data_IF_036084807579
#
_entry.id   IF_036084807579
#
_cell.length_a   1.000
_cell.length_b   1.000
_cell.length_c   1.000
_cell.angle_alpha   90.00
_cell.angle_beta   90.00
_cell.angle_gamma   90.00
#
_symmetry.space_group_name_H-M   'P 1'
#
loop_
_entity.id
_entity.type
_entity.pdbx_description
1 polymer ?
#
# COMPACT_ATOMS: atom_id res chain seq x y z
N UNK A 1 0.62 3.83 7.04
CA UNK A 1 -0.19 4.42 6.85
C UNK A 1 -0.18 5.53 5.57
N UNK A 2 -0.64 5.17 4.40
CA UNK A 2 -0.65 6.30 3.02
C UNK A 2 -0.14 7.66 3.56
N UNK A 3 -0.66 8.46 4.81
CA UNK A 3 0.03 9.45 5.55
C UNK A 3 1.63 9.67 5.45
N UNK A 4 2.27 8.57 5.31
CA UNK A 4 3.72 8.17 5.78
C UNK A 4 4.04 8.89 4.15
N UNK A 5 3.24 9.58 2.88
CA UNK A 5 3.99 9.79 1.76
C UNK A 5 3.64 11.54 1.88
N UNK A 6 3.43 12.25 3.26
CA UNK A 6 3.52 13.10 3.34
C UNK A 6 1.84 14.33 2.25
N UNK A 7 1.45 15.13 2.31
CA UNK A 7 0.18 15.74 2.37
C UNK A 7 0.09 16.32 1.05
N UNK A 8 1.76 16.85 0.43
CA UNK A 8 1.92 17.61 -0.91
C UNK A 8 1.58 16.26 -1.84
N UNK A 9 2.26 15.16 -1.68
CA UNK A 9 2.78 13.81 -2.14
C UNK A 9 1.06 13.34 -2.57
N UNK A 10 0.35 13.06 -1.56
CA UNK A 10 -0.64 12.48 -1.73
C UNK A 10 -1.54 12.98 -2.34
N UNK A 11 -1.84 14.57 -2.08
CA UNK A 11 -2.69 15.99 -3.03
C UNK A 11 -2.21 16.10 -4.35
N UNK A 12 -0.50 16.18 -4.81
CA UNK A 12 -0.58 15.79 -6.24
C UNK A 12 -0.82 14.35 -6.70
N UNK A 13 -0.85 13.04 -6.57
CA UNK A 13 -0.87 12.26 -6.80
C UNK A 13 -2.93 11.85 -6.93
N UNK A 14 -3.55 12.34 -6.35
CA UNK A 14 -5.18 12.46 -6.45
C UNK A 14 -5.29 13.42 -7.28
N UNK A 15 -5.01 14.58 -7.91
CA UNK A 15 -5.13 15.35 -8.98
C UNK A 15 -5.03 15.05 -10.11
N UNK A 16 -3.63 14.41 -9.87
CA UNK A 16 -2.69 13.55 -11.21
C UNK A 16 -3.72 12.45 -11.43
N UNK A 17 -4.22 11.60 -11.32
CA UNK A 17 -5.00 10.44 -11.65
C UNK A 17 -6.77 11.15 -11.14
N UNK A 18 -7.08 11.97 -11.31
CA UNK A 18 -8.43 12.57 -11.69
C UNK A 18 -9.69 12.35 -10.35
N UNK A 19 -8.86 11.82 -9.33
CA UNK A 19 -9.69 11.83 -8.16
C UNK A 19 -10.00 13.21 -7.70
N UNK A 20 -10.25 14.16 -7.84
CA UNK A 20 -10.62 15.73 -7.88
C UNK A 20 -12.32 15.57 -6.86
N UNK A 21 -12.63 14.46 -6.77
CA UNK A 21 -13.96 14.14 -5.67
C UNK A 21 -13.50 14.06 -4.36
N UNK A 22 -12.09 13.58 -3.98
CA UNK A 22 -11.89 13.07 -2.98
C UNK A 22 -11.09 14.05 -2.32
N UNK A 23 -11.96 14.54 -0.79
CA UNK A 23 -11.92 15.80 -0.22
C UNK A 23 -10.56 15.40 1.21
N UNK A 24 -9.46 15.71 1.38
CA UNK A 24 -8.76 16.00 2.20
C UNK A 24 -8.17 17.07 2.93
N UNK A 25 -7.53 16.95 4.65
CA UNK A 25 -7.24 18.26 4.73
C UNK A 25 -5.82 17.73 5.49
N UNK A 26 -4.95 18.66 5.75
CA UNK A 26 -3.23 18.42 6.21
C UNK A 26 -4.16 17.64 7.67
N UNK A 27 -4.86 18.11 8.33
CA UNK A 27 -5.51 17.18 9.28
C UNK A 27 -5.04 15.61 9.53
N UNK A 28 -5.07 15.17 8.52
CA UNK A 28 -5.08 14.11 8.59
C UNK A 28 -3.19 13.69 8.59
N UNK A 29 -2.86 14.65 8.16
CA UNK A 29 -1.23 13.90 7.99
C UNK A 29 -0.65 14.46 9.68
N UNK A 30 -1.04 15.64 10.35
CA UNK A 30 -0.58 16.44 11.03
C UNK A 30 -0.19 15.13 12.47
N UNK A 31 -1.07 14.17 13.02
CA UNK A 31 -0.66 14.06 14.29
C UNK A 31 -0.46 12.31 13.99
N UNK A 32 -0.26 12.04 12.37
CA UNK A 32 0.16 10.59 12.44
C UNK A 32 1.85 10.39 12.09
N UNK A 33 2.39 9.55 12.27
CA UNK A 33 4.19 9.22 12.19
C UNK A 33 4.22 9.76 10.53
N UNK A 34 5.09 10.48 10.87
CA UNK A 34 6.08 11.31 9.79
C UNK A 34 7.29 10.08 9.19
N UNK A 35 7.26 9.95 8.09
CA UNK A 35 8.09 9.67 7.07
C UNK A 35 9.81 9.70 8.01
N UNK A 36 9.77 10.64 8.17
CA UNK A 36 11.57 10.74 9.15
C UNK A 36 11.50 10.44 10.71
N UNK A 37 10.37 9.99 11.22
CA UNK A 37 9.92 9.01 12.55
C UNK A 37 9.92 7.49 12.50
N UNK A 38 9.48 7.01 10.89
CA UNK A 38 8.86 5.84 10.78
C UNK A 38 10.57 5.00 10.63
N UNK A 39 11.66 5.70 9.75
CA UNK A 39 12.87 4.97 8.92
C UNK A 39 13.31 4.52 10.73
N UNK A 40 14.01 5.17 11.32
CA UNK A 40 15.01 5.11 11.91
C UNK A 40 13.99 4.18 13.29
N UNK A 41 12.86 4.59 13.62
CA UNK A 41 11.88 3.35 14.36
C UNK A 41 12.07 2.19 14.03
N UNK A 42 11.70 2.05 12.33
CA UNK A 42 11.75 0.41 12.04
C UNK A 42 12.91 -0.01 11.60
N UNK A 43 13.89 0.16 11.56
CA UNK A 43 15.11 0.09 11.58
C UNK A 43 15.92 -0.29 12.99
N UNK A 44 15.43 0.30 14.09
CA UNK A 44 15.38 -0.31 15.55
C UNK A 44 14.69 -1.59 15.87
N UNK A 45 13.64 -1.69 15.37
CA UNK A 45 12.63 -2.73 15.28
C UNK A 45 13.48 -3.90 14.90
N UNK A 46 13.78 -3.89 13.45
CA UNK A 46 14.31 -4.75 12.76
C UNK A 46 15.99 -5.30 13.51
N UNK A 47 16.55 -4.61 13.86
CA UNK A 47 17.72 -4.79 14.92
C UNK A 47 17.36 -5.68 15.88
N UNK A 48 16.38 -5.12 16.71
CA UNK A 48 15.81 -5.53 17.70
C UNK A 48 15.05 -7.31 17.45
N UNK A 49 14.68 -7.73 16.69
CA UNK A 49 14.17 -8.84 16.44
C UNK A 49 15.43 -9.50 15.56
N UNK A 50 16.57 -9.04 15.07
CA UNK A 50 17.60 -10.10 14.71
C UNK A 50 18.44 -10.31 16.16
N UNK A 51 18.55 -9.60 16.68
CA UNK A 51 18.88 -9.58 18.31
C UNK A 51 18.09 -11.27 19.14
N UNK A 52 17.17 -11.10 18.90
CA UNK A 52 16.62 -12.00 19.71
C UNK A 52 15.96 -13.60 18.84
N UNK A 53 16.83 -13.21 17.44
CA UNK A 53 16.32 -14.17 16.47
C UNK A 53 15.34 -14.45 16.19
N UNK A 54 14.59 -13.71 15.75
CA UNK A 54 12.68 -13.39 15.20
C UNK A 54 13.38 -12.45 14.09
N UNK A 55 12.15 -12.16 13.05
CA UNK A 55 11.71 -12.21 11.82
C UNK A 55 10.85 -10.65 11.96
N UNK A 56 11.30 -9.53 11.31
CA UNK A 56 10.47 -7.87 11.49
C UNK A 56 10.31 -7.98 9.83
N UNK A 57 8.99 -7.59 10.13
CA UNK A 57 8.07 -7.09 8.38
C UNK A 57 7.51 -6.07 8.54
N UNK A 58 6.51 -5.29 7.74
CA UNK A 58 5.58 -4.63 7.79
C UNK A 58 4.31 -4.76 6.88
N UNK A 59 3.36 -4.41 7.29
CA UNK A 59 1.80 -4.36 6.40
C UNK A 59 1.45 -3.75 5.95
N UNK A 60 1.34 -3.14 4.77
CA UNK A 60 1.27 -1.94 4.00
C UNK A 60 -0.06 -2.12 3.04
N UNK A 61 -1.05 -1.05 3.50
CA UNK A 61 -1.14 -0.15 4.14
C UNK A 61 -2.98 0.35 5.28
N UNK A 62 -2.69 0.35 5.79
CA UNK A 62 -4.21 0.91 6.28
C UNK A 62 -4.91 2.15 5.04
N UNK A 63 -6.63 1.87 5.30
CA UNK A 63 -7.16 3.06 4.43
C UNK A 63 -6.84 4.14 4.65
N UNK A 64 -6.91 5.23 3.55
CA UNK A 64 -7.17 6.32 3.86
C UNK A 64 -7.85 7.19 4.34
N UNK A 65 -8.04 8.40 5.34
CA UNK A 65 -9.25 8.95 5.55
C UNK A 65 -9.70 9.92 4.55
N UNK A 66 -10.64 10.16 4.25
CA UNK A 66 -11.10 11.30 2.96
C UNK A 66 -12.49 12.01 4.20
N UNK A 67 -12.53 13.46 3.57
CA UNK A 67 -13.48 13.75 4.35
C UNK A 67 -15.24 13.55 3.20
N UNK A 68 -16.56 13.53 4.16
CA UNK A 68 -17.61 13.57 3.30
C UNK A 68 -18.52 14.44 2.88
N UNK A 69 -17.91 15.09 1.62
CA UNK A 69 -18.52 16.24 1.13
C UNK A 69 -19.92 16.42 0.60
N UNK A 70 -20.33 15.20 0.44
CA UNK A 70 -22.11 15.27 -0.27
C UNK A 70 -22.84 13.77 0.13
N UNK A 71 -22.56 13.66 1.41
CA UNK A 71 -23.39 13.39 2.21
C UNK A 71 -23.78 11.98 1.87
N UNK A 72 -22.81 11.33 1.40
CA UNK A 72 -22.61 9.70 1.02
C UNK A 72 -22.50 8.85 1.97
N UNK A 73 -22.09 9.00 3.61
CA UNK A 73 -21.94 8.53 4.57
C UNK A 73 -22.76 9.15 6.00
N UNK A 74 -23.49 8.75 6.78
CA UNK A 74 -23.23 9.20 8.13
C UNK A 74 -22.41 9.71 8.70
N UNK A 75 -21.91 10.87 9.00
CA UNK A 75 -20.64 11.46 9.75
C UNK A 75 -19.87 12.60 8.45
N UNK A 76 -18.62 12.72 9.13
CA UNK A 76 -17.99 13.96 8.62
C UNK A 76 -16.61 12.99 7.72
N UNK A 77 -16.29 12.09 8.37
CA UNK A 77 -15.01 11.19 7.46
C UNK A 77 -15.41 9.89 6.82
N UNK A 78 -15.17 9.43 5.81
CA UNK A 78 -14.60 8.00 4.90
C UNK A 78 -13.64 7.78 5.02
N UNK A 79 -13.52 6.03 4.60
CA UNK A 79 -12.25 6.01 3.95
C UNK A 79 -11.87 4.89 2.89
N UNK A 80 -11.31 5.65 2.09
CA UNK A 80 -10.86 5.42 1.14
C UNK A 80 -9.86 3.85 0.70
N UNK A 81 -10.57 3.03 0.08
CA UNK A 81 -10.13 1.87 0.02
C UNK A 81 -9.89 1.24 -1.21
N UNK A 82 -9.44 -0.02 -1.55
CA UNK A 82 -9.79 -1.10 -2.92
C UNK A 82 -9.01 -0.19 -4.12
N UNK A 83 -8.95 0.16 -5.43
CA UNK A 83 -8.35 0.42 -6.62
C UNK A 83 -7.97 2.23 -6.08
N UNK A 84 -8.67 2.40 -5.36
CA UNK A 84 -8.42 3.91 -5.21
C UNK A 84 -6.99 3.92 -4.41
N UNK A 85 -6.97 3.45 -3.41
CA UNK A 85 -5.64 3.50 -2.75
C UNK A 85 -3.94 2.94 -3.20
N UNK A 86 -4.66 1.66 -4.06
CA UNK A 86 -3.41 0.77 -4.62
C UNK A 86 -2.10 1.66 -5.09
N UNK A 87 -2.80 3.10 -5.65
CA UNK A 87 -1.78 4.06 -5.96
C UNK A 87 -0.39 4.23 -4.75
N UNK A 88 -1.26 5.20 -3.60
CA UNK A 88 -1.29 5.38 -2.58
C UNK A 88 -0.21 4.08 -1.92
N UNK A 89 -0.65 3.23 -1.60
CA UNK A 89 -0.35 1.51 -0.62
C UNK A 89 1.24 1.51 -1.72
N UNK A 90 1.05 1.25 -2.53
CA UNK A 90 2.34 0.68 -3.61
C UNK A 90 3.46 1.99 -3.25
N UNK A 91 2.97 3.29 -3.82
CA UNK A 91 4.05 4.32 -3.16
C UNK A 91 4.79 3.93 -1.84
N UNK A 92 4.30 4.11 -0.87
CA UNK A 92 4.48 3.96 0.51
C UNK A 92 5.63 2.83 0.86
N UNK A 93 4.99 1.45 -0.36
CA UNK A 93 5.98 0.49 -0.09
C UNK A 93 7.14 0.47 -1.16
N UNK A 94 7.32 1.25 -2.26
CA UNK A 94 8.22 1.94 -2.60
C UNK A 94 9.75 2.53 -2.40
N UNK A 95 8.87 3.77 -1.35
CA UNK A 95 9.50 4.50 -0.86
C UNK A 95 10.52 3.85 0.74
N UNK A 96 9.84 3.40 1.27
CA UNK A 96 10.24 2.13 2.10
C UNK A 96 11.32 1.20 1.52
N UNK A 97 10.97 0.24 0.61
CA UNK A 97 12.15 0.17 -0.64
C UNK A 97 13.06 0.22 -0.37
N UNK A 98 13.52 1.82 -1.06
CA UNK A 98 14.43 2.58 -1.08
C UNK A 98 15.59 2.77 0.28
N UNK A 99 14.48 3.12 1.08
CA UNK A 99 15.19 3.84 2.20
C UNK A 99 16.11 2.25 3.43
N UNK A 100 15.75 0.77 2.84
CA UNK A 100 16.11 -0.33 3.11
C UNK A 100 16.81 -1.29 2.86
N UNK A 101 16.80 -0.72 1.33
CA UNK A 101 17.98 -1.82 0.35
C UNK A 101 16.87 -2.78 -0.28
N UNK A 102 15.38 -2.82 -0.02
CA UNK A 102 14.89 -4.14 -0.18
C UNK A 102 14.82 -5.08 1.20
N UNK A 103 15.28 -4.90 1.91
CA UNK A 103 15.35 -5.43 3.25
C UNK A 103 14.31 -5.43 4.24
N UNK A 104 13.64 -4.43 4.12
CA UNK A 104 12.29 -4.89 5.14
C UNK A 104 11.42 -5.57 4.07
N UNK A 105 11.31 -6.60 4.89
CA UNK A 105 9.99 -7.82 4.27
C UNK A 105 8.71 -7.16 4.20
N UNK A 106 7.82 -7.11 3.81
CA UNK A 106 6.70 -6.00 3.70
C UNK A 106 5.77 -6.93 3.36
N UNK A 107 4.29 -7.25 3.28
CA UNK A 107 3.04 -7.73 3.21
C UNK A 107 2.48 -6.38 3.04
N UNK A 108 1.35 -6.78 1.57
CA UNK A 108 0.44 -5.98 1.08
C UNK A 108 -0.83 -5.83 1.59
N UNK A 109 -1.47 -4.78 1.56
CA UNK A 109 -2.79 -4.69 1.69
C UNK A 109 -3.30 -3.04 1.43
N UNK A 110 -4.35 -3.14 -0.11
CA UNK A 110 -4.61 -1.78 -0.38
C UNK A 110 -4.64 -1.38 -1.72
N UNK A 111 -5.32 -2.34 -2.28
CA UNK A 111 -6.42 -2.56 -3.36
C UNK A 111 -5.40 -3.73 -3.99
N UNK A 112 -5.24 -4.59 -3.62
CA UNK A 112 -5.21 -5.85 -4.73
C UNK A 112 -6.19 -6.30 -4.82
N UNK A 113 -5.81 -6.60 -6.38
CA UNK A 113 -6.80 -7.32 -7.18
C UNK A 113 -6.47 -8.01 -8.28
N UNK A 114 -7.20 -8.69 -9.16
CA UNK A 114 -7.06 -9.71 -9.84
C UNK A 114 -5.95 -9.20 -11.16
N UNK A 115 -5.76 -7.96 -11.28
CA UNK A 115 -5.26 -6.92 -12.11
C UNK A 115 -3.66 -6.87 -12.06
N UNK A 116 -3.75 -6.36 -10.64
CA UNK A 116 -2.08 -6.43 -10.30
C UNK A 116 -1.61 -7.18 -9.16
N UNK A 117 -2.21 -8.17 -8.49
CA UNK A 117 -1.41 -9.11 -7.41
C UNK A 117 -0.26 -9.94 -8.27
N UNK A 118 -0.60 -10.78 -9.72
CA UNK A 118 1.19 -10.90 -9.57
C UNK A 118 2.30 -9.63 -9.85
N UNK A 119 1.81 -8.50 -10.40
CA UNK A 119 3.03 -7.07 -10.28
C UNK A 119 3.69 -7.14 -8.56
N UNK A 120 2.35 -7.35 -7.44
CA UNK A 120 2.96 -6.90 -6.25
C UNK A 120 3.97 -7.99 -5.78
N UNK A 121 3.81 -9.47 -6.24
CA UNK A 121 4.16 -10.96 -5.62
C UNK A 121 5.33 -10.72 -6.62
N UNK A 122 5.62 -10.26 -7.73
CA UNK A 122 7.07 -10.18 -8.72
C UNK A 122 7.74 -8.94 -8.08
N UNK A 123 7.29 -8.03 -7.34
CA UNK A 123 8.13 -7.06 -6.35
C UNK A 123 8.89 -7.89 -5.22
N UNK A 124 8.39 -9.07 -4.74
CA UNK A 124 9.34 -10.20 -3.16
C UNK A 124 7.86 -9.56 -2.63
N UNK A 125 6.63 -9.22 -2.80
CA UNK A 125 5.80 -8.60 -1.67
C UNK A 125 5.02 -9.75 -1.27
N UNK A 126 4.86 -10.22 0.19
CA UNK A 126 3.99 -11.36 0.48
C UNK A 126 4.16 -11.72 1.77
N UNK A 127 2.54 -11.52 2.63
CA UNK A 127 1.43 -12.37 1.93
C UNK A 127 1.02 -10.50 1.01
N UNK A 128 0.23 -11.11 0.28
CA UNK A 128 -0.89 -9.92 0.04
C UNK A 128 -2.62 -10.05 0.65
N UNK A 129 -2.99 -9.24 0.97
CA UNK A 129 -4.19 -9.22 1.32
C UNK A 129 -5.34 -8.61 0.65
N UNK A 130 -6.78 -9.36 -0.20
CA UNK A 130 -7.54 -8.56 -1.23
C UNK A 130 -8.82 -8.77 0.21
N UNK A 131 -9.49 -7.66 -0.07
CA UNK A 131 -10.86 -7.47 0.57
C UNK A 131 -12.19 -6.60 -0.06
N UNK A 132 -11.50 -5.11 -0.44
CA UNK A 132 -12.88 -4.43 -1.24
C UNK A 132 -13.58 -5.43 -2.61
N UNK A 133 -12.22 -6.05 -3.38
CA UNK A 133 -12.45 -6.57 -4.66
C UNK A 133 -13.62 -7.65 -4.20
N UNK A 134 -13.98 -8.16 -3.20
CA UNK A 134 -14.56 -9.29 -2.93
C UNK A 134 -15.89 -9.09 -2.32
N UNK A 135 -16.09 -7.63 -1.43
CA UNK A 135 -16.95 -7.01 -1.21
C UNK A 135 -18.20 -6.81 -2.27
N UNK A 136 -17.88 -6.57 -3.36
CA UNK A 136 -18.26 -6.04 -4.65
C UNK A 136 -19.45 -6.84 -4.91
N UNK A 137 -20.51 -6.88 -5.62
CA UNK A 137 -21.54 -7.56 -6.52
C UNK A 137 -20.19 -8.96 -7.41
N UNK A 138 -20.39 -10.23 -7.30
CA UNK A 138 -19.70 -10.97 -7.86
C UNK A 138 -18.32 -11.00 -7.68
N UNK A 139 -17.88 -10.70 -6.34
CA UNK A 139 -16.56 -10.74 -5.92
C UNK A 139 -15.99 -11.96 -6.05
N UNK A 140 -16.70 -12.47 -5.38
CA UNK A 140 -15.60 -14.07 -4.94
C UNK A 140 -15.36 -14.54 -6.42
N UNK A 141 -15.92 -14.40 -7.34
CA UNK A 141 -15.71 -15.13 -9.08
C UNK A 141 -13.98 -14.58 -8.99
N UNK A 142 -13.59 -13.68 -8.43
CA UNK A 142 -12.58 -13.37 -8.60
C UNK A 142 -11.00 -13.74 -8.00
N UNK A 143 -11.47 -14.71 -6.48
CA UNK A 143 -10.84 -15.40 -5.84
C UNK A 143 -10.09 -16.53 -6.50
N UNK A 144 -10.91 -17.35 -7.27
CA UNK A 144 -9.96 -18.44 -8.28
C UNK A 144 -8.85 -17.71 -9.01
N UNK A 145 -9.63 -16.37 -10.08
CA UNK A 145 -8.10 -15.92 -10.64
C UNK A 145 -7.29 -14.87 -9.85
N UNK A 146 -7.33 -14.58 -8.64
CA UNK A 146 -6.57 -14.37 -8.11
C UNK A 146 -5.39 -15.29 -7.77
N UNK A 147 -6.14 -16.46 -6.68
CA UNK A 147 -5.04 -17.48 -6.64
C UNK A 147 -4.19 -17.88 -8.02
N UNK A 148 -4.99 -17.90 -8.84
CA UNK A 148 -4.31 -18.32 -9.91
C UNK A 148 -3.21 -18.06 -10.28
N UNK A 149 -2.99 -16.54 -10.62
CA UNK A 149 -1.95 -15.32 -10.80
C UNK A 149 -1.05 -15.80 -9.50
N UNK A 150 -1.66 -15.47 -8.58
CA UNK A 150 -0.55 -15.42 -7.74
C UNK A 150 -0.06 -16.85 -7.73
N UNK A 151 -0.61 -18.03 -7.78
CA UNK A 151 0.45 -19.35 -7.82
C UNK A 151 1.13 -18.97 -9.06
N UNK A 152 1.37 -18.31 -10.30
CA UNK A 152 2.19 -18.70 -11.34
C UNK A 152 3.37 -17.13 -11.37
N UNK A 153 3.39 -17.12 -9.86
CA UNK A 153 4.89 -16.23 -9.46
C UNK A 153 6.02 -16.81 -8.52
N UNK A 154 7.01 -16.51 -8.90
CA UNK A 154 7.58 -17.50 -7.99
C UNK A 154 7.92 -16.81 -6.70
N UNK A 155 7.17 -17.59 -5.61
CA UNK A 155 6.75 -16.70 -4.13
C UNK A 155 7.82 -17.25 -3.37
N UNK A 156 8.81 -18.06 -3.66
CA UNK A 156 10.26 -18.41 -2.82
C UNK A 156 10.93 -17.24 -2.97
N UNK A 157 10.58 -16.26 -3.90
CA UNK A 157 11.54 -14.80 -3.79
C UNK A 157 11.12 -14.16 -2.77
N UNK A 158 9.76 -14.11 -2.46
CA UNK A 158 9.56 -13.36 -1.68
C UNK A 158 10.22 -12.68 -0.08
N UNK A 159 10.05 -11.75 0.12
CA UNK A 159 11.29 -11.46 1.47
C UNK A 159 12.26 -10.84 1.00
N UNK A 160 12.72 -10.52 0.54
CA UNK A 160 13.44 -9.41 -0.70
C UNK A 160 12.82 -8.62 -1.08
N UNK A 161 12.53 -7.84 -1.34
CA UNK A 161 11.77 -6.47 -1.93
C UNK A 161 12.61 -5.91 -3.33
N UNK A 162 12.08 -5.83 -4.60
CA UNK A 162 12.82 -5.88 -5.76
C UNK A 162 13.22 -4.46 -5.85
N UNK A 163 13.69 -3.58 -5.49
CA UNK A 163 13.34 -2.39 -5.38
C UNK A 163 12.94 -1.53 -6.82
N UNK A 164 13.76 -1.37 -7.91
CA UNK A 164 13.62 -1.17 -8.85
C UNK A 164 12.05 -1.12 -9.70
N UNK A 165 11.62 -3.11 -9.45
CA UNK A 165 10.72 -3.21 -10.06
C UNK A 165 9.28 -2.58 -9.40
N UNK A 166 9.19 -2.78 -8.43
CA UNK A 166 8.70 -1.99 -7.21
C UNK A 166 8.47 -0.61 -7.61
N UNK A 167 9.62 0.54 -7.95
CA UNK A 167 9.62 1.31 -8.01
C UNK A 167 8.92 1.73 -9.12
N UNK A 168 9.30 0.99 -10.61
CA UNK A 168 8.37 1.09 -11.32
C UNK A 168 7.28 0.88 -11.56
N UNK A 169 6.53 -0.02 -10.65
CA UNK A 169 5.50 -0.34 -10.82
C UNK A 169 4.49 1.13 -9.96
N UNK A 170 5.10 1.32 -8.63
CA UNK A 170 4.73 2.71 -7.81
C UNK A 170 4.27 3.67 -9.01
N UNK A 171 5.56 4.65 -9.77
CA UNK A 171 4.87 4.98 -11.02
C UNK A 171 4.58 5.31 -11.96
N UNK A 172 4.38 3.80 -12.58
CA UNK A 172 3.14 3.87 -13.51
C UNK A 172 1.68 3.43 -13.16
N UNK A 173 1.71 2.81 -11.49
CA UNK A 173 0.31 3.75 -10.72
C UNK A 173 -0.29 4.52 -10.95
N UNK A 174 0.43 5.55 -10.89
CA UNK A 174 0.45 7.22 -11.05
C UNK A 174 -0.07 7.93 -12.22
N UNK A 175 0.00 6.92 -13.29
CA UNK A 175 -0.37 7.67 -14.30
C UNK A 175 -1.22 6.57 -15.38
N UNK A 176 -2.34 5.72 -14.56
CA UNK A 176 -3.37 5.17 -15.03
C UNK A 176 -4.46 5.88 -14.79
#
# INVERSE_FOLDING_TARGET
NPTLLGYEFVRKAMDDLGYDYMAFTDFHFKDDLQYEGAVPMLKRLMETAAQEGLSFGVKLTNTFPVDIKRQELPGEEMYMSGKALFPLSISVASRLAESFDGKLPMSFSGGADQKNIDQIVDCGIWPVTVATVLLKPGGYKWMTKIAEKADSCEIGKCGEVQVETLKKLAEDSLTD
#
